data_IF_819503240513
#
_entry.id   IF_819503240513
#
_cell.length_a   1.000
_cell.length_b   1.000
_cell.length_c   1.000
_cell.angle_alpha   90.00
_cell.angle_beta   90.00
_cell.angle_gamma   90.00
#
_symmetry.space_group_name_H-M   'P 1'
#
loop_
_entity.id
_entity.type
_entity.pdbx_description
1 polymer ?
#
# COMPACT_ATOMS: atom_id res chain seq x y z
N UNK A 1 10.69 -11.64 -7.52
CA UNK A 1 11.45 -11.25 -8.46
C UNK A 1 10.99 -11.59 -9.96
N UNK A 2 10.66 -10.63 -10.85
CA UNK A 2 10.30 -11.01 -12.07
C UNK A 2 11.68 -11.48 -12.64
N UNK A 3 11.45 -12.14 -13.90
CA UNK A 3 12.46 -12.74 -14.87
C UNK A 3 13.38 -11.65 -15.15
N UNK A 4 13.62 -10.27 -15.13
CA UNK A 4 14.99 -9.45 -15.01
C UNK A 4 15.49 -8.85 -13.96
N UNK A 5 14.79 -9.42 -12.70
CA UNK A 5 15.30 -9.38 -11.36
C UNK A 5 14.11 -8.13 -10.38
N UNK A 6 13.49 -7.26 -11.32
CA UNK A 6 12.58 -6.20 -10.63
C UNK A 6 11.83 -6.82 -9.74
N UNK A 7 11.39 -6.09 -8.66
CA UNK A 7 10.57 -6.32 -8.01
C UNK A 7 9.24 -6.38 -8.12
N UNK A 8 8.43 -7.53 -7.63
CA UNK A 8 6.95 -7.68 -8.84
C UNK A 8 5.87 -7.15 -7.26
N UNK A 9 5.04 -5.80 -7.32
CA UNK A 9 4.38 -5.30 -6.22
C UNK A 9 3.05 -6.69 -5.43
N UNK A 10 3.24 -6.67 -4.78
CA UNK A 10 1.98 -7.78 -3.76
C UNK A 10 0.77 -7.83 -5.00
N UNK A 11 0.53 -6.70 -5.29
CA UNK A 11 -1.02 -7.34 -6.17
C UNK A 11 -0.50 -7.63 -7.92
N UNK A 12 0.54 -7.62 -7.81
CA UNK A 12 0.84 -8.30 -9.41
C UNK A 12 1.57 -9.61 -9.22
N UNK A 13 1.87 -10.15 -7.98
CA UNK A 13 2.59 -11.30 -7.56
C UNK A 13 1.53 -12.84 -8.48
N UNK A 14 2.00 -13.56 -8.76
CA UNK A 14 1.79 -15.02 -8.95
C UNK A 14 1.71 -15.43 -7.38
N UNK A 15 0.47 -15.85 -6.75
CA UNK A 15 0.26 -16.05 -5.36
C UNK A 15 0.49 -17.51 -5.61
N UNK A 16 0.14 -18.82 -6.82
CA UNK A 16 0.56 -19.71 -7.04
C UNK A 16 1.49 -20.22 -6.94
N UNK A 17 2.93 -19.28 -7.03
CA UNK A 17 4.47 -19.88 -6.64
C UNK A 17 4.72 -19.38 -5.28
N UNK A 18 3.66 -18.86 -4.64
CA UNK A 18 3.99 -18.26 -2.82
C UNK A 18 4.25 -20.06 -2.34
N UNK A 19 5.05 -20.33 -1.01
CA UNK A 19 5.32 -21.19 -0.77
C UNK A 19 4.12 -22.11 0.19
N UNK A 20 3.40 -22.85 -0.13
CA UNK A 20 2.04 -23.67 0.38
C UNK A 20 2.21 -24.53 1.78
N UNK A 21 3.63 -24.64 2.00
CA UNK A 21 4.09 -25.12 3.47
C UNK A 21 3.98 -24.07 4.10
N UNK A 22 4.92 -22.98 3.88
CA UNK A 22 5.23 -21.86 4.60
C UNK A 22 3.79 -21.21 5.58
N UNK A 23 3.22 -20.60 4.44
CA UNK A 23 1.50 -20.35 4.06
C UNK A 23 0.87 -21.53 5.85
N UNK A 24 1.12 -22.60 5.56
CA UNK A 24 -0.17 -23.32 6.17
C UNK A 24 1.04 -23.05 7.80
N UNK A 25 2.07 -23.40 7.52
CA UNK A 25 2.46 -23.08 9.01
C UNK A 25 2.39 -21.93 9.59
N UNK A 26 2.62 -21.13 8.89
CA UNK A 26 2.51 -19.18 9.44
C UNK A 26 0.81 -19.44 10.18
N UNK A 27 -0.06 -19.49 9.22
CA UNK A 27 -1.00 -19.78 9.68
C UNK A 27 -1.69 -20.58 10.91
N UNK A 28 -1.43 -22.14 11.30
CA UNK A 28 -1.16 -22.90 12.37
C UNK A 28 -0.66 -21.95 13.32
N UNK A 29 0.20 -21.35 13.22
CA UNK A 29 1.22 -20.73 14.42
C UNK A 29 0.16 -19.55 14.59
N UNK A 30 -0.49 -18.40 13.97
CA UNK A 30 -1.05 -17.45 14.62
C UNK A 30 -2.21 -18.10 14.99
N UNK A 31 -2.88 -19.19 14.75
CA UNK A 31 -4.42 -19.67 15.09
C UNK A 31 -3.96 -20.61 16.94
N UNK A 32 -2.61 -20.90 16.82
CA UNK A 32 -1.65 -21.49 18.29
C UNK A 32 -2.07 -19.89 19.19
N UNK A 33 -1.52 -18.64 18.68
CA UNK A 33 -0.82 -17.71 19.13
C UNK A 33 -2.54 -17.36 20.04
N UNK A 34 -3.71 -17.48 18.90
CA UNK A 34 -4.90 -16.54 19.41
C UNK A 34 -5.28 -17.68 19.97
N UNK A 35 -5.52 -18.91 20.11
CA UNK A 35 -5.88 -19.94 21.13
C UNK A 35 -5.04 -19.91 22.59
N UNK A 36 -4.09 -19.25 22.86
CA UNK A 36 -3.35 -18.85 24.38
C UNK A 36 -3.84 -17.51 24.57
N UNK A 37 -4.60 -17.17 23.75
CA UNK A 37 -4.75 -15.28 24.41
C UNK A 37 -4.27 -14.20 23.85
N UNK A 38 -3.14 -14.60 23.08
CA UNK A 38 -2.32 -13.31 22.29
C UNK A 38 -2.70 -12.83 21.46
N UNK A 39 -4.11 -12.83 20.78
CA UNK A 39 -5.04 -12.60 19.59
C UNK A 39 -4.19 -10.74 19.35
N UNK A 40 -4.34 -10.25 20.55
CA UNK A 40 -4.28 -8.56 19.92
C UNK A 40 -3.16 -8.27 20.76
N UNK A 41 -1.86 -8.99 20.46
CA UNK A 41 -1.01 -8.52 20.83
C UNK A 41 -0.11 -8.06 19.59
N UNK A 42 0.91 -6.87 19.39
CA UNK A 42 1.21 -5.94 18.06
C UNK A 42 1.63 -6.69 16.70
N UNK A 43 2.19 -8.13 17.41
CA UNK A 43 2.90 -9.08 16.31
C UNK A 43 1.52 -9.95 15.72
N UNK A 44 0.42 -10.64 16.76
CA UNK A 44 -0.51 -10.83 16.23
C UNK A 44 -1.58 -10.31 15.20
N UNK A 45 -1.77 -8.84 15.38
CA UNK A 45 -2.23 -8.03 14.23
C UNK A 45 -1.64 -8.43 13.50
N UNK A 46 0.01 -8.19 13.20
CA UNK A 46 0.43 -7.86 12.01
C UNK A 46 0.33 -9.32 11.58
N UNK A 47 0.47 -10.46 11.95
CA UNK A 47 0.39 -11.64 11.65
C UNK A 47 -1.28 -12.19 11.22
N UNK A 48 -2.21 -11.65 11.47
CA UNK A 48 -3.35 -11.38 11.22
C UNK A 48 -3.69 -10.84 9.76
N UNK A 49 -2.67 -9.45 9.81
CA UNK A 49 -2.68 -8.69 8.45
C UNK A 49 -1.99 -9.62 7.39
N UNK A 50 -0.71 -10.18 7.50
CA UNK A 50 0.11 -10.98 6.46
C UNK A 50 -1.15 -12.31 5.81
N UNK A 51 -1.97 -12.78 7.25
CA UNK A 51 -2.72 -13.92 6.69
C UNK A 51 -3.88 -13.44 5.80
N UNK A 52 -4.31 -12.57 6.00
CA UNK A 52 -5.68 -11.98 4.82
C UNK A 52 -4.46 -12.18 3.73
N UNK A 53 -3.72 -11.35 3.43
CA UNK A 53 -2.93 -11.93 2.07
C UNK A 53 -2.74 -13.14 1.78
N UNK A 54 -2.15 -14.05 2.55
CA UNK A 54 -1.72 -15.65 2.55
C UNK A 54 -3.10 -16.28 1.94
N UNK A 55 -4.24 -15.83 2.40
CA UNK A 55 -5.40 -17.17 2.38
C UNK A 55 -6.03 -16.93 1.21
N UNK A 56 -5.99 -15.32 0.55
CA UNK A 56 -6.44 -14.83 -0.69
C UNK A 56 -5.83 -15.37 -1.88
N UNK A 57 -6.67 -16.38 -2.92
CA UNK A 57 -5.41 -17.17 -4.07
C UNK A 57 -5.28 -16.05 -5.11
N UNK A 58 -6.22 -14.98 -5.39
CA UNK A 58 -5.84 -14.11 -6.18
C UNK A 58 -6.45 -12.15 -5.36
N UNK A 59 -5.32 -11.52 -6.09
CA UNK A 59 -5.24 -10.46 -5.22
C UNK A 59 -7.01 -9.25 -5.46
N UNK A 60 -7.64 -10.00 -5.83
CA UNK A 60 -9.08 -9.24 -5.93
C UNK A 60 -9.83 -10.01 -4.63
N UNK A 61 -9.58 -11.14 -4.40
CA UNK A 61 -10.18 -11.88 -3.22
C UNK A 61 -9.52 -11.77 -1.78
N UNK A 62 -8.36 -10.52 -1.66
CA UNK A 62 -7.61 -10.10 -0.33
C UNK A 62 -8.88 -9.77 0.12
N UNK A 63 -8.57 -9.61 1.64
CA UNK A 63 -10.04 -9.14 2.33
C UNK A 63 -9.43 -7.81 2.65
N UNK A 64 -9.48 -6.93 2.17
CA UNK A 64 -9.15 -5.89 2.76
C UNK A 64 -9.93 -5.03 3.71
N UNK A 65 -11.18 -4.89 3.91
CA UNK A 65 -11.84 -4.68 4.70
C UNK A 65 -11.74 -5.40 6.18
N UNK A 66 -11.04 -6.23 6.52
CA UNK A 66 -10.66 -6.83 7.33
C UNK A 66 -8.83 -6.40 7.64
N UNK A 67 -8.52 -6.28 6.48
CA UNK A 67 -7.20 -5.58 6.75
C UNK A 67 -7.14 -4.07 7.27
N UNK A 68 -7.84 -3.29 6.73
CA UNK A 68 -8.52 -2.30 7.43
C UNK A 68 -8.59 -1.70 9.02
N UNK A 69 -9.64 -3.24 8.92
CA UNK A 69 -10.03 -3.21 10.87
C UNK A 69 -8.88 -3.48 11.84
N UNK A 70 -8.18 -4.36 11.01
CA UNK A 70 -7.28 -4.92 11.95
C UNK A 70 -5.47 -3.97 11.79
N UNK A 71 -5.36 -2.95 10.91
CA UNK A 71 -4.98 -2.08 11.09
C UNK A 71 -5.22 -0.78 12.20
N UNK A 72 -6.76 -0.70 12.08
CA UNK A 72 -7.08 0.08 13.23
C UNK A 72 -6.89 0.09 14.52
N UNK A 73 -7.24 -1.48 14.85
CA UNK A 73 -6.67 -2.34 15.92
C UNK A 73 -5.17 -1.59 16.48
N UNK A 74 -4.27 -2.29 15.42
CA UNK A 74 -2.97 -2.17 15.74
C UNK A 74 -2.37 -0.70 15.89
N UNK A 75 -3.16 0.46 15.44
CA UNK A 75 -2.56 1.60 15.00
C UNK A 75 -3.02 2.11 16.49
N UNK A 76 -4.25 1.67 17.49
CA UNK A 76 -4.64 2.21 18.97
C UNK A 76 -3.55 1.37 19.42
N UNK A 77 -3.39 0.44 19.40
CA UNK A 77 -2.37 -0.37 20.29
C UNK A 77 -1.14 -0.29 20.59
N UNK A 78 -0.54 0.04 19.07
CA UNK A 78 0.86 0.77 18.72
C UNK A 78 1.12 1.69 17.58
N UNK A 79 0.35 2.75 18.30
CA UNK A 79 0.67 4.13 17.73
C UNK A 79 2.02 3.99 16.66
N UNK A 80 2.14 4.56 15.54
CA UNK A 80 2.85 4.61 14.87
C UNK A 80 2.52 5.61 13.74
N UNK A 81 3.17 6.93 12.90
CA UNK A 81 2.58 7.39 11.53
C UNK A 81 3.15 5.95 10.20
N UNK A 82 3.95 4.83 10.67
CA UNK A 82 3.66 3.79 9.85
C UNK A 82 3.04 3.00 9.37
N UNK A 83 2.33 2.86 10.73
CA UNK A 83 1.20 2.10 11.02
C UNK A 83 -0.14 2.83 10.22
N UNK A 84 -0.29 3.80 10.27
CA UNK A 84 -0.52 4.73 9.75
C UNK A 84 -1.34 4.86 8.43
N UNK A 85 0.38 5.56 7.97
CA UNK A 85 0.52 5.46 6.05
C UNK A 85 0.08 3.75 5.98
N UNK A 86 0.11 2.69 6.66
CA UNK A 86 -0.73 1.68 6.11
C UNK A 86 -2.04 1.49 5.82
N UNK A 87 -2.60 1.58 7.09
CA UNK A 87 -4.00 2.06 7.28
C UNK A 87 -4.29 2.27 6.21
N UNK A 88 -4.21 3.74 5.78
CA UNK A 88 -4.60 4.31 4.74
C UNK A 88 -4.68 3.51 3.58
N UNK A 89 -3.48 2.88 3.43
CA UNK A 89 -3.33 1.92 2.24
C UNK A 89 -4.30 1.40 1.94
N UNK A 90 -5.09 0.59 2.84
CA UNK A 90 -5.64 -0.63 3.18
C UNK A 90 -7.42 -0.19 2.99
N UNK A 91 -7.54 1.01 3.78
CA UNK A 91 -8.95 2.19 3.53
C UNK A 91 -8.95 2.17 2.17
N UNK A 92 -7.89 2.71 1.10
CA UNK A 92 -8.25 2.82 0.16
C UNK A 92 -8.68 1.94 -0.53
N UNK A 93 -7.94 0.83 -0.40
CA UNK A 93 -8.30 -0.71 -0.92
C UNK A 93 -10.20 -1.05 -0.56
N UNK A 94 -10.08 -0.67 0.40
CA UNK A 94 -11.55 -1.52 0.90
C UNK A 94 -12.45 -0.77 0.32
N UNK A 95 -12.08 0.93 0.76
CA UNK A 95 -13.40 1.69 0.65
C UNK A 95 -13.13 3.20 -0.25
N UNK A 96 -12.20 2.82 -1.16
CA UNK A 96 -11.84 3.48 -2.26
C UNK A 96 -10.84 4.35 -2.01
N UNK A 97 -10.50 5.13 -3.00
CA UNK A 97 -8.96 5.80 -3.56
C UNK A 97 -9.38 6.98 -2.29
N UNK A 98 -10.40 7.85 -2.75
CA UNK A 98 -10.97 9.12 -1.89
C UNK A 98 -10.73 9.01 -0.16
N UNK A 99 -11.58 8.13 0.50
CA UNK A 99 -11.40 7.52 1.62
C UNK A 99 -9.63 7.13 2.37
N UNK A 100 -9.04 6.71 1.37
CA UNK A 100 -7.32 6.92 1.82
C UNK A 100 -6.69 7.54 1.61
N UNK A 101 -7.05 8.72 0.95
CA UNK A 101 -5.94 9.64 0.39
C UNK A 101 -6.58 10.94 1.80
N UNK A 102 -7.86 11.13 1.99
CA UNK A 102 -8.01 11.96 3.10
C UNK A 102 -7.60 11.53 4.60
N UNK A 103 -6.55 10.14 4.84
CA UNK A 103 -6.45 9.85 5.47
C UNK A 103 -4.68 9.95 5.26
N UNK A 104 -4.38 9.56 4.24
CA UNK A 104 -2.84 10.31 3.98
C UNK A 104 -2.39 11.90 3.88
N UNK A 105 -3.64 12.84 3.65
CA UNK A 105 -3.03 13.83 3.81
C UNK A 105 -3.16 14.56 4.85
N UNK A 106 -4.02 13.52 6.11
CA UNK A 106 -3.68 14.33 7.45
C UNK A 106 -1.93 13.66 8.03
N UNK A 107 -1.36 12.53 7.34
CA UNK A 107 0.25 12.51 7.13
C UNK A 107 1.42 13.29 6.52
N UNK A 108 0.84 13.81 6.03
CA UNK A 108 1.61 15.21 5.19
C UNK A 108 2.10 16.42 6.00
N UNK A 109 1.88 16.51 7.15
CA UNK A 109 2.31 17.83 8.55
C UNK A 109 2.97 16.86 9.16
N UNK A 110 2.87 15.39 9.70
CA UNK A 110 3.77 14.63 10.56
C UNK A 110 5.34 14.66 10.40
N UNK A 111 6.10 15.49 10.70
CA UNK A 111 7.82 15.67 11.15
C UNK A 111 8.34 14.28 10.64
N UNK A 112 7.58 13.24 11.31
CA UNK A 112 9.41 11.79 11.28
C UNK A 112 8.38 11.33 9.53
N UNK A 113 7.44 11.66 8.93
CA UNK A 113 7.58 11.15 7.94
C UNK A 113 7.98 12.02 6.45
N UNK A 114 8.36 13.67 7.28
CA UNK A 114 8.94 15.09 5.59
C UNK A 114 9.64 13.91 4.77
N UNK A 115 10.76 12.99 5.38
CA UNK A 115 11.75 12.57 4.39
C UNK A 115 11.46 10.81 3.72
N UNK A 116 10.48 10.60 3.79
CA UNK A 116 9.63 8.95 4.01
C UNK A 116 9.37 9.28 2.74
N UNK A 117 9.84 8.56 1.55
CA UNK A 117 10.05 8.67 0.42
C UNK A 117 8.35 7.94 -0.02
N UNK A 118 7.81 6.79 0.84
CA UNK A 118 6.76 6.44 0.86
C UNK A 118 5.32 6.73 0.46
N UNK A 119 5.35 8.12 2.03
CA UNK A 119 4.34 8.95 1.99
C UNK A 119 3.80 9.47 0.92
N UNK A 120 4.24 10.65 -0.18
CA UNK A 120 4.18 11.10 -1.38
C UNK A 120 4.31 9.64 -2.19
N UNK A 121 4.65 9.16 -2.15
CA UNK A 121 4.71 7.93 -3.60
C UNK A 121 2.94 7.37 -3.00
N UNK A 122 2.54 7.06 -2.00
CA UNK A 122 0.98 6.84 -1.84
C UNK A 122 0.11 7.56 -2.18
N UNK A 123 0.20 8.48 -1.70
CA UNK A 123 -0.46 9.93 -1.97
C UNK A 123 -0.45 10.46 -3.34
N UNK A 124 0.52 9.63 -3.85
CA UNK A 124 0.82 9.93 -5.49
C UNK A 124 -0.42 8.78 -6.18
N UNK A 125 -0.41 7.62 -5.88
CA UNK A 125 -1.34 6.59 -6.10
C UNK A 125 -2.86 6.84 -6.52
N UNK A 126 -3.09 7.34 -4.88
CA UNK A 126 -4.21 7.85 -4.77
C UNK A 126 -4.83 8.91 -5.68
N UNK A 127 -4.35 10.06 -5.58
CA UNK A 127 -4.05 11.47 -6.15
C UNK A 127 -4.43 10.98 -8.06
N UNK A 128 -3.64 9.69 -8.40
CA UNK A 128 -3.59 9.11 -9.89
C UNK A 128 -4.86 7.96 -10.21
N UNK A 129 -5.56 7.55 -9.44
CA UNK A 129 -6.89 6.85 -8.72
C UNK A 129 -7.73 7.43 -9.41
N UNK A 130 -7.75 8.88 -8.80
CA UNK A 130 -8.89 9.85 -8.59
C UNK A 130 -8.79 10.95 -10.10
N UNK A 131 -8.17 10.45 -10.90
CA UNK A 131 -7.34 11.30 -12.33
C UNK A 131 -7.41 12.62 -11.60
N UNK A 132 -6.76 13.10 -10.49
CA UNK A 132 -6.18 14.03 -10.01
C UNK A 132 -4.23 14.30 -10.11
N UNK A 133 -4.46 14.07 -12.03
CA UNK A 133 -3.02 14.03 -12.28
C UNK A 133 -1.58 14.77 -12.20
N UNK A 134 -2.67 16.08 -11.90
CA UNK A 134 -1.15 17.15 -11.93
C UNK A 134 -0.17 16.63 -10.68
N UNK A 135 -1.39 16.82 -9.53
CA UNK A 135 -0.84 16.67 -7.85
C UNK A 135 0.17 15.04 -7.80
N UNK A 136 -0.86 14.41 -8.10
CA UNK A 136 -0.08 13.19 -8.61
C UNK A 136 1.34 12.94 -8.86
N UNK A 137 1.62 13.48 -10.24
CA UNK A 137 2.79 13.81 -10.53
C UNK A 137 4.00 14.59 -10.01
N UNK A 138 3.50 15.25 -9.03
CA UNK A 138 4.43 16.21 -8.07
C UNK A 138 4.76 15.17 -6.73
N UNK A 139 3.54 15.13 -6.14
CA UNK A 139 4.05 13.69 -5.61
C UNK A 139 4.89 12.66 -5.86
N UNK A 140 4.90 12.08 -6.88
CA UNK A 140 5.64 10.95 -7.61
C UNK A 140 6.84 11.70 -8.29
N UNK A 141 7.40 13.19 -8.38
CA UNK A 141 8.79 13.43 -8.26
C UNK A 141 9.17 13.85 -7.11
N UNK A 142 8.27 14.06 -6.11
CA UNK A 142 8.80 14.20 -4.56
C UNK A 142 9.02 13.07 -4.09
N UNK A 143 8.24 11.88 -3.87
CA UNK A 143 9.23 10.56 -3.48
C UNK A 143 10.27 10.23 -4.26
N UNK A 144 10.48 10.59 -5.89
CA UNK A 144 11.79 10.17 -6.51
C UNK A 144 13.06 10.58 -6.14
N UNK A 145 12.21 12.18 -5.73
CA UNK A 145 13.79 12.80 -4.77
C UNK A 145 14.26 12.16 -3.35
N UNK A 146 13.67 11.48 -2.71
CA UNK A 146 13.43 10.99 -1.42
C UNK A 146 14.08 9.96 -0.57
N UNK A 147 13.49 8.78 -2.08
CA UNK A 147 14.37 7.76 -2.04
C UNK A 147 15.97 7.60 -2.68
N UNK A 148 16.61 6.67 -2.15
CA UNK A 148 18.28 6.51 -2.04
C UNK A 148 18.21 5.26 -3.23
N UNK A 149 17.23 4.67 -3.35
CA UNK A 149 17.06 3.41 -4.29
C UNK A 149 16.83 3.92 -6.04
N UNK A 150 18.26 3.97 -6.39
CA UNK A 150 18.14 3.80 -8.08
C UNK A 150 16.76 3.52 -8.95
N UNK A 151 16.42 2.17 -8.27
CA UNK A 151 14.97 1.63 -9.24
C UNK A 151 13.93 2.32 -8.52
N UNK A 152 13.73 2.38 -6.93
CA UNK A 152 12.66 3.23 -7.44
C UNK A 152 12.46 4.32 -7.74
N UNK A 153 13.68 4.85 -7.82
CA UNK A 153 13.66 6.35 -8.46
C UNK A 153 13.09 6.37 -10.26
N UNK A 154 13.85 5.38 -10.50
CA UNK A 154 13.22 5.24 -11.67
C UNK A 154 12.12 5.05 -11.67
N UNK A 155 11.31 3.97 -11.28
CA UNK A 155 9.94 4.01 -11.49
C UNK A 155 9.22 4.86 -10.92
N UNK A 156 9.29 5.94 -9.48
CA UNK A 156 8.76 7.04 -9.57
C UNK A 156 8.54 7.87 -10.72
N UNK A 157 9.79 7.96 -11.12
CA UNK A 157 9.99 9.40 -12.45
C UNK A 157 9.17 8.70 -13.68
N UNK A 158 9.23 7.44 -14.39
CA UNK A 158 8.41 7.16 -14.97
C UNK A 158 6.99 7.25 -15.01
N UNK A 159 6.55 7.00 -13.19
CA UNK A 159 5.25 7.25 -12.81
C UNK A 159 4.58 8.39 -12.97
N UNK A 160 5.42 9.53 -12.77
CA UNK A 160 5.37 10.61 -13.09
C UNK A 160 5.39 11.28 -14.58
N UNK A 161 6.59 10.85 -15.39
CA UNK A 161 5.90 11.09 -16.67
C UNK A 161 4.80 10.54 -17.48
N UNK A 162 3.72 9.31 -16.96
CA UNK A 162 2.75 9.00 -17.71
C UNK A 162 1.65 10.05 -16.88
N UNK A 163 1.38 10.41 -15.85
CA UNK A 163 0.91 11.40 -15.23
C UNK A 163 0.97 12.74 -16.58
N UNK A 164 2.06 12.80 -17.67
CA UNK A 164 1.73 13.82 -18.29
C UNK A 164 1.15 13.66 -19.84
N UNK A 165 1.30 12.33 -20.14
CA UNK A 165 0.53 11.88 -21.23
C UNK A 165 -1.09 11.92 -21.24
N UNK A 166 -1.59 11.35 -20.10
CA UNK A 166 -2.63 11.25 -19.65
C UNK A 166 -3.55 12.71 -19.90
N UNK A 167 -2.81 13.90 -19.86
CA UNK A 167 -3.13 15.35 -19.81
C UNK A 167 -3.44 15.96 -21.90
N UNK A 168 -2.53 14.49 -22.63
CA UNK A 168 -2.88 14.99 -23.87
C UNK A 168 -4.17 14.45 -24.59
N UNK A 169 -4.40 13.28 -23.94
CA UNK A 169 -5.02 12.83 -24.90
C UNK A 169 -7.13 13.32 -23.93
N UNK A 170 -7.16 14.67 -23.19
CA UNK A 170 -8.51 15.31 -23.21
C UNK A 170 -8.85 16.40 -23.91
N UNK A 171 -7.99 16.42 -24.69
CA UNK A 171 -8.24 17.83 -25.67
C UNK A 171 -9.23 16.87 -26.83
N UNK A 172 -10.36 16.71 -27.00
CA UNK A 172 -10.90 16.90 -28.05
C UNK A 172 -11.42 18.18 -28.29
N UNK A 173 -10.96 18.95 -28.77
CA UNK A 173 -11.42 19.98 -29.96
C UNK A 173 -12.27 19.23 -30.64
N UNK A 174 -13.71 19.64 -31.02
CA UNK A 174 -14.43 20.07 -31.92
C UNK A 174 -15.89 19.60 -32.00
N UNK A 175 -16.82 20.58 -32.44
CA UNK A 175 -18.46 20.71 -32.65
C UNK A 175 -18.83 21.50 -31.81
#
# INVERSE_FOLDING_TARGET
>A
VSPSGEPVLLLDQDRSRWDQLLIRRGLAALARAEALGGAFGPYALQAAIAACHARARTPEETDWVRIAALYDALSQLAPSPIVELNRAVAVAMAFGPAAGLDLVDALTSEPSLKSYHLLPSVRGDLLAKLGRVGEARMEFERAASLTRNARERELLLERAARCRESRTTGSNPLG
#
